data_IF_900075247108
#
_entry.id   IF_900075247108
#
_cell.length_a   1.000
_cell.length_b   1.000
_cell.length_c   1.000
_cell.angle_alpha   90.00
_cell.angle_beta   90.00
_cell.angle_gamma   90.00
#
_symmetry.space_group_name_H-M   'P 1'
#
loop_
_entity.id
_entity.type
_entity.pdbx_description
1 polymer ?
#
# COMPACT_ATOMS: atom_id res chain seq x y z
N UNK A 1 19.56 -4.28 41.09
CA UNK A 1 18.72 -3.95 39.53
C UNK A 1 18.15 -5.53 38.93
N UNK A 2 17.16 -5.59 38.64
CA UNK A 2 16.70 -6.66 38.15
C UNK A 2 17.31 -6.37 36.50
N UNK A 3 18.44 -7.90 36.14
CA UNK A 3 17.85 -8.16 35.32
C UNK A 3 16.85 -8.44 34.18
N UNK A 4 16.40 -7.94 32.86
CA UNK A 4 15.53 -8.19 31.95
C UNK A 4 16.20 -9.49 31.78
N UNK A 5 14.99 -10.68 31.66
CA UNK A 5 14.90 -12.05 31.06
C UNK A 5 14.97 -12.08 29.62
N UNK A 6 15.54 -12.33 28.87
CA UNK A 6 15.00 -12.23 27.30
C UNK A 6 14.52 -13.35 26.89
N UNK A 7 14.70 -14.48 27.61
CA UNK A 7 13.96 -15.64 27.23
C UNK A 7 12.16 -16.01 26.94
N UNK A 8 12.11 -14.74 27.68
CA UNK A 8 10.40 -14.29 27.39
C UNK A 8 10.31 -13.64 26.02
N UNK A 9 10.91 -12.87 25.38
CA UNK A 9 10.57 -11.81 24.44
C UNK A 9 10.67 -12.39 23.07
N UNK A 10 9.74 -12.19 22.48
CA UNK A 10 9.42 -12.46 21.19
C UNK A 10 10.25 -11.99 20.00
N UNK A 11 10.35 -12.33 18.51
CA UNK A 11 11.47 -12.43 18.11
C UNK A 11 11.25 -11.04 17.31
N UNK A 12 9.98 -10.08 17.47
CA UNK A 12 9.94 -8.82 17.32
C UNK A 12 10.23 -7.76 18.27
N UNK A 13 9.94 -8.30 19.53
CA UNK A 13 10.81 -7.56 20.76
C UNK A 13 12.35 -7.22 21.12
N UNK A 14 13.06 -9.10 20.88
CA UNK A 14 14.56 -8.57 20.63
C UNK A 14 15.18 -8.50 19.74
N UNK A 15 14.25 -7.77 18.41
CA UNK A 15 14.91 -6.97 17.62
C UNK A 15 14.80 -5.25 18.16
N UNK A 16 13.57 -4.81 18.36
CA UNK A 16 13.29 -3.82 18.99
C UNK A 16 14.21 -3.34 19.99
N UNK A 17 14.85 -4.29 20.82
CA UNK A 17 15.52 -4.04 22.23
C UNK A 17 16.99 -4.32 21.49
N UNK A 18 17.14 -4.92 19.95
CA UNK A 18 18.85 -4.90 19.94
C UNK A 18 18.86 -3.32 18.91
N UNK A 19 17.78 -2.92 18.51
CA UNK A 19 18.20 -1.50 18.06
C UNK A 19 18.31 -0.23 18.57
N UNK A 20 17.78 -0.35 20.08
CA UNK A 20 17.77 0.76 21.29
C UNK A 20 18.74 -0.09 22.38
N UNK A 21 18.89 -0.97 21.96
CA UNK A 21 20.38 -1.01 23.43
C UNK A 21 21.54 -0.50 22.65
N UNK A 22 22.09 0.84 23.28
CA UNK A 22 23.91 1.30 23.10
C UNK A 22 24.54 -0.14 23.83
N UNK A 23 25.40 -0.20 22.76
CA UNK A 23 26.12 -1.36 22.63
C UNK A 23 27.05 -1.31 23.07
N UNK A 24 28.28 0.11 23.42
CA UNK A 24 29.10 0.69 23.75
C UNK A 24 28.66 0.87 25.59
N UNK A 25 27.68 1.23 26.29
CA UNK A 25 27.49 1.32 27.06
C UNK A 25 27.03 -0.60 27.77
N UNK A 26 26.36 -0.96 27.40
CA UNK A 26 25.72 -2.14 27.90
C UNK A 26 26.30 -3.44 27.03
N UNK A 27 27.21 -3.54 26.43
CA UNK A 27 28.04 -4.75 25.81
C UNK A 27 26.87 -6.36 26.65
N UNK A 28 27.11 -6.54 27.71
CA UNK A 28 26.47 -7.82 28.12
C UNK A 28 25.02 -7.81 27.25
N UNK A 29 24.30 -7.13 27.83
CA UNK A 29 22.36 -7.07 27.52
C UNK A 29 22.67 -7.37 26.17
N UNK A 30 22.97 -6.50 25.22
CA UNK A 30 23.40 -6.36 23.74
C UNK A 30 23.67 -8.01 23.44
N UNK A 31 24.22 -8.82 24.03
CA UNK A 31 25.17 -9.86 23.41
C UNK A 31 23.95 -10.80 23.53
N UNK A 32 23.55 -10.59 25.24
CA UNK A 32 22.04 -11.70 25.54
C UNK A 32 20.91 -11.81 24.57
N UNK A 33 20.54 -10.02 24.35
CA UNK A 33 19.59 -10.07 23.49
C UNK A 33 19.97 -10.73 22.05
N UNK A 34 21.27 -10.84 21.26
CA UNK A 34 21.39 -11.11 20.52
C UNK A 34 21.51 -12.62 19.92
N UNK A 35 22.27 -13.78 21.33
CA UNK A 35 22.03 -15.00 21.31
C UNK A 35 20.33 -15.37 21.60
N UNK A 36 19.90 -15.00 22.01
CA UNK A 36 18.06 -15.07 21.84
C UNK A 36 17.52 -15.06 21.22
N UNK A 37 18.21 -14.18 20.09
CA UNK A 37 17.50 -13.53 18.62
C UNK A 37 17.75 -14.75 17.79
N UNK A 38 18.98 -15.59 17.58
CA UNK A 38 19.59 -16.12 16.69
C UNK A 38 19.28 -17.59 16.82
N UNK A 39 18.68 -18.01 18.29
CA UNK A 39 17.86 -19.36 18.88
C UNK A 39 16.43 -18.82 18.77
N UNK A 40 15.43 -17.66 18.56
CA UNK A 40 14.18 -17.72 18.28
C UNK A 40 14.23 -18.04 16.66
N UNK A 41 13.75 -18.42 16.31
CA UNK A 41 13.07 -18.76 14.85
C UNK A 41 12.25 -17.45 14.34
N UNK A 42 12.56 -16.48 13.44
CA UNK A 42 11.80 -15.40 12.66
C UNK A 42 10.64 -16.34 12.39
N UNK A 43 9.41 -15.91 13.26
CA UNK A 43 8.33 -16.30 13.51
C UNK A 43 7.41 -15.24 12.80
N UNK A 44 7.16 -16.01 11.90
CA UNK A 44 6.38 -15.80 10.40
C UNK A 44 5.18 -15.06 10.87
N UNK A 45 4.99 -13.98 10.47
CA UNK A 45 3.60 -13.01 10.78
C UNK A 45 2.58 -13.74 11.46
N UNK A 46 2.11 -13.28 12.25
CA UNK A 46 1.01 -14.14 13.10
C UNK A 46 -0.20 -14.82 11.71
N UNK A 47 -0.59 -16.04 11.77
CA UNK A 47 -1.28 -16.25 10.80
C UNK A 47 -2.58 -15.29 10.31
N UNK A 48 -3.09 -14.53 11.55
CA UNK A 48 -4.44 -13.96 11.72
C UNK A 48 -3.63 -12.25 10.79
N UNK A 49 -2.75 -11.76 10.49
CA UNK A 49 -2.66 -10.63 10.14
C UNK A 49 -2.14 -10.68 8.46
N UNK A 50 -1.62 -11.80 7.98
CA UNK A 50 -1.62 -12.57 6.76
C UNK A 50 -3.47 -12.34 5.82
N UNK A 51 -4.00 -13.28 6.56
CA UNK A 51 -5.61 -13.33 6.34
C UNK A 51 -6.34 -12.10 6.17
N UNK A 52 -5.95 -11.33 6.95
CA UNK A 52 -6.25 -9.71 7.16
C UNK A 52 -6.24 -8.81 6.00
N UNK A 53 -4.70 -9.23 5.42
CA UNK A 53 -4.30 -8.09 4.19
C UNK A 53 -4.83 -8.49 3.01
N UNK A 54 -4.80 -10.06 2.76
CA UNK A 54 -5.38 -10.83 1.97
C UNK A 54 -6.83 -10.33 1.63
N UNK A 55 -7.63 -10.12 2.54
CA UNK A 55 -9.11 -9.54 2.71
C UNK A 55 -9.33 -7.90 2.22
N UNK A 56 -8.46 -7.27 2.67
CA UNK A 56 -8.16 -5.85 2.58
C UNK A 56 -7.86 -6.02 0.95
N UNK A 57 -7.01 -6.29 0.64
CA UNK A 57 -6.24 -6.30 -0.99
C UNK A 57 -7.15 -6.19 -1.91
N UNK A 58 -8.05 -7.59 -1.65
CA UNK A 58 -9.16 -8.46 -2.63
C UNK A 58 -10.42 -7.09 -2.56
N UNK A 59 -10.34 -6.36 -1.39
CA UNK A 59 -11.68 -5.34 -1.32
C UNK A 59 -11.44 -4.19 -2.32
N UNK A 60 -10.14 -3.64 -2.61
CA UNK A 60 -9.14 -2.75 -3.10
C UNK A 60 -9.56 -3.16 -4.75
N UNK A 61 -9.24 -4.12 -4.31
CA UNK A 61 -9.03 -5.06 -6.18
C UNK A 61 -10.35 -4.65 -7.28
N UNK A 62 -11.38 -5.27 -6.41
CA UNK A 62 -12.63 -5.56 -6.72
C UNK A 62 -13.11 -4.15 -6.65
N UNK A 63 -13.08 -2.81 -5.86
CA UNK A 63 -13.28 -1.43 -6.36
C UNK A 63 -12.77 -1.18 -7.78
N UNK A 64 -11.47 -1.42 -7.81
CA UNK A 64 -10.68 -0.51 -8.96
C UNK A 64 -11.77 -1.66 -10.48
N UNK A 65 -11.72 -2.91 -10.10
CA UNK A 65 -12.10 -3.55 -11.06
C UNK A 65 -13.47 -3.04 -11.57
N UNK A 66 -14.85 -2.48 -10.80
CA UNK A 66 -16.09 -2.09 -10.68
C UNK A 66 -15.67 -0.99 -11.46
N UNK A 67 -15.02 0.10 -10.88
CA UNK A 67 -14.35 1.65 -12.06
C UNK A 67 -14.06 1.29 -13.08
N UNK A 68 -13.43 0.35 -13.01
CA UNK A 68 -13.17 0.07 -14.89
C UNK A 68 -13.77 -0.17 -15.46
N UNK A 69 -14.87 -0.96 -15.00
CA UNK A 69 -16.06 -1.66 -15.84
C UNK A 69 -16.92 -0.66 -16.67
N UNK A 70 -17.21 0.31 -15.63
CA UNK A 70 -17.96 1.46 -16.07
C UNK A 70 -17.34 2.33 -16.66
N UNK A 71 -15.88 2.43 -16.76
CA UNK A 71 -15.09 3.18 -18.21
C UNK A 71 -15.24 2.57 -19.16
N UNK A 72 -15.08 1.31 -19.07
CA UNK A 72 -15.27 0.58 -20.56
C UNK A 72 -16.69 0.75 -21.30
N UNK A 73 -17.34 0.55 -20.29
CA UNK A 73 -19.24 0.52 -20.80
C UNK A 73 -19.16 1.94 -21.42
N UNK A 74 -19.21 3.03 -20.59
CA UNK A 74 -19.09 4.63 -20.97
C UNK A 74 -18.84 4.83 -22.59
N UNK A 75 -17.01 4.25 -22.47
CA UNK A 75 -16.46 4.51 -23.95
C UNK A 75 -17.24 3.70 -25.49
N UNK A 76 -17.66 2.36 -24.65
CA UNK A 76 -18.42 1.74 -25.83
C UNK A 76 -19.61 2.55 -26.45
N UNK A 77 -20.31 2.75 -25.27
CA UNK A 77 -21.69 3.46 -25.52
C UNK A 77 -21.11 5.06 -26.70
N UNK A 78 -20.01 5.05 -26.19
CA UNK A 78 -19.35 7.21 -26.65
C UNK A 78 -18.94 6.21 -28.05
N UNK A 79 -17.76 5.58 -28.36
CA UNK A 79 -17.88 5.19 -30.00
C UNK A 79 -18.35 4.41 -30.29
N UNK A 80 -19.60 3.64 -29.89
CA UNK A 80 -20.58 2.59 -30.85
C UNK A 80 -21.64 3.90 -31.48
N UNK A 81 -21.89 5.12 -31.04
CA UNK A 81 -23.18 5.77 -31.32
C UNK A 81 -22.39 6.38 -32.85
N UNK A 82 -23.66 5.93 -33.62
CA UNK A 82 -23.53 6.40 -35.08
C UNK A 82 -22.79 7.50 -35.80
N UNK A 83 -23.33 8.55 -35.02
CA UNK A 83 -23.66 10.18 -35.17
C UNK A 83 -21.75 10.29 -34.75
N UNK A 84 -21.69 9.92 -33.56
CA UNK A 84 -20.40 10.07 -33.07
C UNK A 84 -19.01 10.11 -34.10
N UNK A 85 -19.16 8.97 -34.86
CA UNK A 85 -18.05 9.17 -36.21
C UNK A 85 -17.63 10.42 -37.07
N UNK A 86 -18.70 10.96 -36.99
CA UNK A 86 -19.23 12.52 -38.11
C UNK A 86 -18.67 13.58 -37.10
N UNK A 87 -19.26 13.12 -35.76
CA UNK A 87 -18.50 14.11 -34.96
C UNK A 87 -17.03 14.29 -34.31
N UNK A 88 -16.45 13.34 -34.75
CA UNK A 88 -14.87 12.86 -34.43
C UNK A 88 -14.29 13.70 -35.08
N UNK A 89 -14.54 13.49 -36.27
CA UNK A 89 -13.75 14.38 -37.26
C UNK A 89 -13.72 15.53 -37.04
N UNK A 90 -14.64 16.41 -36.79
CA UNK A 90 -14.60 17.69 -36.88
C UNK A 90 -13.70 17.96 -35.66
N UNK A 91 -14.00 17.20 -34.54
CA UNK A 91 -13.63 17.54 -32.78
C UNK A 91 -12.02 16.99 -32.88
N UNK A 92 -11.67 16.02 -34.00
CA UNK A 92 -10.00 15.29 -33.56
C UNK A 92 -8.90 16.90 -33.82
N UNK A 93 -9.13 18.15 -34.25
CA UNK A 93 -8.87 19.28 -33.52
C UNK A 93 -8.45 19.74 -32.74
N UNK A 94 -9.88 19.78 -32.04
CA UNK A 94 -10.20 19.92 -30.84
C UNK A 94 -9.52 18.83 -29.73
N UNK A 95 -9.13 17.65 -30.50
CA UNK A 95 -9.24 16.02 -28.94
C UNK A 95 -7.49 16.39 -28.96
N UNK A 96 -6.61 16.88 -29.91
CA UNK A 96 -5.20 17.24 -29.73
C UNK A 96 -5.22 18.23 -28.50
N UNK A 97 -5.63 19.03 -28.19
CA UNK A 97 -5.32 20.06 -27.37
C UNK A 97 -5.77 19.98 -26.19
N UNK A 98 -7.21 18.90 -26.00
CA UNK A 98 -7.70 18.40 -24.98
C UNK A 98 -6.94 17.15 -24.32
N UNK A 99 -6.08 16.68 -24.84
CA UNK A 99 -5.46 15.97 -24.64
C UNK A 99 -4.11 15.86 -23.50
N UNK A 100 -3.99 17.01 -23.29
CA UNK A 100 -2.94 17.41 -22.05
C UNK A 100 -4.57 17.93 -20.88
N UNK A 101 -5.20 18.56 -20.85
CA UNK A 101 -6.56 18.44 -19.96
C UNK A 101 -6.69 17.17 -19.73
N UNK A 102 -7.34 16.12 -20.37
CA UNK A 102 -7.27 15.16 -19.98
C UNK A 102 -6.40 14.41 -19.30
N UNK A 103 -4.82 14.09 -19.60
CA UNK A 103 -4.16 13.74 -19.11
C UNK A 103 -4.15 14.55 -17.84
N UNK A 104 -3.65 15.60 -17.35
CA UNK A 104 -3.51 16.32 -16.46
C UNK A 104 -5.32 16.08 -15.08
N UNK A 105 -6.32 16.26 -15.76
CA UNK A 105 -7.93 15.31 -14.94
C UNK A 105 -7.38 14.09 -14.26
N UNK A 106 -6.80 13.58 -15.59
CA UNK A 106 -6.36 11.94 -14.75
C UNK A 106 -4.90 11.65 -13.85
N UNK A 107 -3.97 12.86 -13.91
CA UNK A 107 -2.90 12.58 -13.44
C UNK A 107 -4.04 13.21 -11.87
N UNK A 108 -4.38 14.42 -11.53
CA UNK A 108 -4.95 14.53 -10.60
C UNK A 108 -6.26 13.65 -9.93
N UNK A 109 -6.49 13.18 -10.57
CA UNK A 109 -7.70 11.85 -10.24
C UNK A 109 -6.59 10.70 -9.23
N UNK A 110 -5.60 10.04 -10.00
CA UNK A 110 -4.83 9.41 -9.47
C UNK A 110 -3.69 9.82 -8.31
N UNK A 111 -3.54 11.42 -8.34
CA UNK A 111 -3.02 12.06 -7.20
C UNK A 111 -3.87 11.79 -5.96
N UNK A 112 -5.06 12.08 -6.23
CA UNK A 112 -5.85 12.25 -5.25
C UNK A 112 -6.29 11.04 -4.23
N UNK A 113 -6.54 9.99 -5.29
CA UNK A 113 -6.46 8.39 -5.11
C UNK A 113 -5.74 8.10 -4.49
N UNK A 114 -4.02 8.02 -4.73
CA UNK A 114 -3.10 7.86 -3.70
C UNK A 114 -2.90 8.84 -2.31
N UNK A 115 -3.16 9.65 -1.97
CA UNK A 115 -3.32 10.86 -0.70
C UNK A 115 -4.55 10.05 -0.12
N UNK A 116 -5.73 9.46 -0.21
CA UNK A 116 -6.39 9.14 0.31
C UNK A 116 -6.34 7.83 0.42
N UNK A 117 -5.58 6.83 -0.46
CA UNK A 117 -5.42 5.70 0.46
C UNK A 117 -3.86 5.50 1.32
N UNK A 118 -3.15 6.81 1.00
CA UNK A 118 -2.05 6.87 1.94
C UNK A 118 -2.38 7.31 3.18
N UNK A 119 -3.41 8.11 3.19
CA UNK A 119 -4.11 8.65 4.83
C UNK A 119 -4.34 7.43 5.37
N UNK A 120 -5.16 6.53 4.74
CA UNK A 120 -5.86 5.47 5.14
C UNK A 120 -4.74 4.49 5.62
N UNK A 121 -3.78 4.54 5.09
CA UNK A 121 -2.43 3.39 5.47
C UNK A 121 -2.07 4.21 7.18
N UNK A 122 -1.59 5.43 6.91
CA UNK A 122 -0.89 5.82 7.64
C UNK A 122 -1.62 6.20 9.07
N UNK A 123 -3.24 6.43 9.12
CA UNK A 123 -4.16 6.04 10.30
C UNK A 123 -3.87 4.69 11.26
N UNK A 124 -3.44 3.73 10.55
CA UNK A 124 -3.44 2.39 11.07
C UNK A 124 -2.48 2.03 11.32
N UNK A 125 -1.25 2.62 12.08
CA UNK A 125 0.12 2.41 12.36
C UNK A 125 -0.12 3.14 13.86
N UNK A 126 -1.11 4.37 13.81
CA UNK A 126 -1.03 5.37 14.99
C UNK A 126 -2.48 4.43 15.95
#
# INVERSE_FOLDING_TARGET
MLEPDYSKYSYSELLDVLEHIDRETHPDRYENARINLEGAEPTEAKPNERKRSKRFANRIAGTFLAIYSVYIAAMIIFTGYPGYRSYLHEWSYFFIESSQLRQTVSFCVLIIGFMLTYKLWKKKDD
#
